data_IF_181399394198
#
_entry.id   IF_181399394198
#
_cell.length_a   1.000
_cell.length_b   1.000
_cell.length_c   1.000
_cell.angle_alpha   90.00
_cell.angle_beta   90.00
_cell.angle_gamma   90.00
#
_symmetry.space_group_name_H-M   'P 1'
#
loop_
_entity.id
_entity.type
_entity.pdbx_description
1 polymer ?
#
# COMPACT_ATOMS: atom_id res chain seq x y z
N UNK A 1 -44.38 -25.17 5.68
CA UNK A 1 -44.58 -25.52 7.13
C UNK A 1 -43.65 -25.77 7.86
N UNK A 2 -43.22 -24.85 8.81
CA UNK A 2 -41.83 -24.98 9.98
C UNK A 2 -42.77 -25.95 11.04
N UNK A 3 -42.26 -26.88 11.43
CA UNK A 3 -41.31 -26.45 12.70
C UNK A 3 -40.61 -26.92 12.85
N UNK A 4 -38.97 -26.30 13.67
CA UNK A 4 -37.81 -26.78 14.27
C UNK A 4 -37.93 -26.29 15.79
N UNK A 5 -37.69 -26.93 16.57
CA UNK A 5 -37.71 -26.48 18.15
C UNK A 5 -36.49 -26.45 18.61
N UNK A 6 -36.23 -24.83 19.63
CA UNK A 6 -35.50 -24.45 19.96
C UNK A 6 -34.92 -25.18 21.43
N UNK A 7 -33.82 -25.02 21.35
CA UNK A 7 -33.13 -25.49 22.71
C UNK A 7 -32.14 -24.69 22.60
N UNK A 8 -32.09 -23.58 23.57
CA UNK A 8 -31.12 -22.90 24.26
C UNK A 8 -30.40 -23.24 25.48
N UNK A 9 -29.49 -23.21 25.87
CA UNK A 9 -28.47 -23.84 27.27
C UNK A 9 -27.10 -22.82 27.32
N UNK A 10 -27.09 -22.26 28.26
CA UNK A 10 -26.11 -21.35 28.34
C UNK A 10 -24.92 -21.95 28.66
N UNK A 11 -23.74 -21.20 28.12
CA UNK A 11 -22.78 -21.37 29.35
C UNK A 11 -22.03 -19.75 29.08
N UNK A 12 -22.22 -18.96 30.57
CA UNK A 12 -21.38 -18.23 30.98
C UNK A 12 -19.86 -18.17 31.27
N UNK A 13 -19.09 -17.46 30.55
CA UNK A 13 -17.70 -16.98 30.81
C UNK A 13 -17.33 -15.81 31.45
N UNK A 14 -17.03 -15.46 32.59
CA UNK A 14 -17.12 -14.61 32.95
C UNK A 14 -15.49 -13.89 32.42
N UNK A 15 -15.51 -12.55 32.24
CA UNK A 15 -13.75 -11.85 32.62
C UNK A 15 -13.30 -10.92 33.36
N UNK A 16 -12.16 -11.87 33.94
CA UNK A 16 -11.85 -11.05 35.34
C UNK A 16 -11.18 -9.24 34.42
N UNK A 17 -11.58 -8.34 35.20
CA UNK A 17 -10.64 -6.84 34.88
C UNK A 17 -9.55 -6.48 36.15
N UNK A 18 -8.52 -6.15 35.85
CA UNK A 18 -7.56 -6.02 36.09
C UNK A 18 -6.45 -5.00 35.11
N UNK A 19 -6.09 -4.17 35.04
CA UNK A 19 -5.00 -3.45 34.99
C UNK A 19 -4.31 -2.84 36.35
N UNK A 20 -3.22 -2.90 36.04
CA UNK A 20 -2.17 -2.15 37.12
C UNK A 20 -1.64 -0.92 36.34
N UNK A 21 -1.82 0.16 36.71
CA UNK A 21 -1.27 1.71 36.49
C UNK A 21 0.18 1.32 37.43
N UNK A 22 1.64 1.63 36.56
CA UNK A 22 2.60 2.49 37.77
C UNK A 22 3.48 3.50 36.95
N UNK A 23 2.87 4.48 37.34
CA UNK A 23 4.08 6.26 37.53
C UNK A 23 5.41 6.15 36.16
N UNK A 24 4.93 6.81 35.69
CA UNK A 24 5.87 8.30 36.25
C UNK A 24 7.35 8.25 36.66
N UNK A 25 8.32 9.13 35.60
CA UNK A 25 9.68 9.17 35.71
C UNK A 25 9.43 10.59 35.95
N UNK A 26 9.88 11.86 36.46
CA UNK A 26 10.36 12.91 36.91
C UNK A 26 10.70 14.09 35.93
N UNK A 27 10.74 14.37 35.05
CA UNK A 27 11.96 15.58 34.33
C UNK A 27 10.92 17.06 35.09
N UNK A 28 12.50 17.22 36.26
CA UNK A 28 11.76 18.75 36.45
C UNK A 28 12.33 19.91 35.53
N UNK A 29 11.48 20.70 35.65
CA UNK A 29 12.20 22.37 34.76
C UNK A 29 11.23 23.31 36.00
N UNK A 30 12.63 24.11 36.71
CA UNK A 30 12.64 25.02 37.34
C UNK A 30 11.87 25.98 36.99
N UNK A 31 10.74 26.60 37.63
CA UNK A 31 9.81 27.82 37.01
C UNK A 31 10.08 28.62 38.61
N UNK A 32 10.51 29.83 38.16
CA UNK A 32 10.81 31.38 39.15
C UNK A 32 9.85 31.71 39.53
N UNK A 33 9.16 32.14 40.24
CA UNK A 33 7.84 32.55 41.11
C UNK A 33 8.04 34.06 40.93
N UNK A 34 7.00 34.54 40.39
CA UNK A 34 6.88 36.13 41.16
C UNK A 34 5.67 36.60 40.92
N UNK A 35 5.51 36.72 42.41
CA UNK A 35 3.97 37.70 43.16
C UNK A 35 2.84 38.64 42.66
N UNK A 36 2.27 39.13 42.55
CA UNK A 36 1.10 39.55 43.60
C UNK A 36 0.14 39.80 42.82
N UNK A 37 -1.34 39.61 43.61
CA UNK A 37 -2.81 40.38 43.55
C UNK A 37 -3.88 39.49 42.73
N UNK A 38 -4.58 39.37 43.49
CA UNK A 38 -6.34 39.04 43.30
C UNK A 38 -7.19 40.10 42.82
N UNK A 39 -8.81 39.78 42.52
CA UNK A 39 -9.18 39.28 41.17
C UNK A 39 -10.61 39.45 40.93
N UNK A 40 -10.63 39.36 39.33
CA UNK A 40 -11.98 39.85 39.30
C UNK A 40 -12.03 38.31 37.95
N UNK A 41 -13.52 37.96 37.94
CA UNK A 41 -13.90 36.73 36.80
C UNK A 41 -14.38 36.90 35.53
N UNK A 42 -13.80 36.23 34.56
CA UNK A 42 -14.69 36.43 33.35
C UNK A 42 -13.86 35.01 32.91
N UNK A 43 -15.16 33.97 32.43
CA UNK A 43 -14.61 32.90 32.01
C UNK A 43 -14.07 33.46 30.25
N UNK A 44 -12.89 33.15 29.96
CA UNK A 44 -12.90 32.60 28.73
C UNK A 44 -11.88 31.89 28.56
N UNK A 45 -12.52 30.94 27.54
CA UNK A 45 -12.33 29.45 26.91
C UNK A 45 -10.66 29.65 27.16
N UNK A 46 -9.70 29.28 27.10
CA UNK A 46 -8.32 29.10 27.05
C UNK A 46 -8.21 28.79 25.78
N UNK A 47 -7.85 30.04 24.92
CA UNK A 47 -7.45 30.13 23.51
C UNK A 47 -6.07 28.63 23.69
N UNK A 48 -6.18 27.38 23.42
CA UNK A 48 -4.94 26.31 23.53
C UNK A 48 -4.50 27.00 21.41
N UNK A 49 -3.72 27.73 22.16
CA UNK A 49 -2.60 28.56 21.04
C UNK A 49 -2.26 26.97 19.79
N UNK A 50 -3.11 26.95 18.89
CA UNK A 50 -2.60 25.63 17.86
C UNK A 50 -1.15 26.08 17.38
N UNK A 51 -0.91 24.51 17.96
CA UNK A 51 0.86 24.42 17.35
C UNK A 51 0.70 24.87 15.79
N UNK A 52 1.43 25.23 15.09
CA UNK A 52 1.43 25.33 13.69
C UNK A 52 3.03 24.77 13.05
N UNK A 53 3.05 23.95 12.28
CA UNK A 53 4.17 23.09 11.56
C UNK A 53 4.10 23.94 10.40
N UNK A 54 5.34 25.40 10.54
CA UNK A 54 5.58 25.83 8.92
C UNK A 54 6.28 24.49 7.99
N UNK A 55 6.13 23.76 7.10
CA UNK A 55 6.93 23.04 6.40
C UNK A 55 7.18 24.12 5.20
N UNK A 56 8.87 23.51 4.95
CA UNK A 56 9.43 24.07 3.33
C UNK A 56 8.76 23.42 2.28
N UNK A 57 8.18 24.30 1.52
CA UNK A 57 7.73 23.18 0.14
C UNK A 57 8.31 23.47 -0.92
N UNK A 58 8.55 22.40 -1.69
CA UNK A 58 9.75 22.24 -2.35
C UNK A 58 9.10 23.48 -3.66
N UNK A 59 9.75 23.97 -4.33
CA UNK A 59 9.62 25.55 -4.86
C UNK A 59 8.49 25.08 -6.21
N UNK A 60 8.50 23.83 -6.94
CA UNK A 60 8.14 23.23 -7.45
C UNK A 60 6.09 23.35 -7.33
N UNK A 61 5.84 23.60 -6.15
CA UNK A 61 4.54 23.50 -5.82
C UNK A 61 4.08 24.59 -5.91
N UNK A 62 4.63 26.20 -6.22
CA UNK A 62 4.42 27.73 -6.82
C UNK A 62 3.79 27.12 -8.79
N UNK A 63 3.94 26.17 -9.44
CA UNK A 63 3.22 25.57 -10.22
C UNK A 63 2.41 25.28 -10.15
N UNK A 64 1.85 24.77 -9.03
CA UNK A 64 0.33 24.57 -8.88
C UNK A 64 -1.13 25.31 -8.10
N UNK A 65 0.01 26.28 -7.97
CA UNK A 65 -0.95 27.22 -6.70
C UNK A 65 -0.53 27.30 -4.89
N UNK A 66 0.47 26.19 -4.80
CA UNK A 66 0.28 26.33 -3.52
C UNK A 66 1.68 27.44 -3.02
N UNK A 67 1.30 27.88 -1.83
CA UNK A 67 2.72 29.33 -1.45
C UNK A 67 3.64 28.50 -0.87
N UNK A 68 5.08 29.24 -1.07
CA UNK A 68 5.88 28.35 -0.66
C UNK A 68 6.75 27.88 0.72
N UNK A 69 5.58 28.16 1.56
CA UNK A 69 5.68 27.01 2.69
C UNK A 69 3.94 26.36 2.75
N UNK A 70 4.26 25.58 3.78
CA UNK A 70 2.38 25.25 3.69
C UNK A 70 2.68 25.07 5.65
N UNK A 71 0.84 25.58 6.41
CA UNK A 71 1.38 25.63 7.31
C UNK A 71 0.19 24.39 7.85
N UNK A 72 0.97 23.32 8.47
CA UNK A 72 0.39 22.42 8.88
C UNK A 72 -0.13 22.17 10.53
N UNK A 73 -1.31 22.04 10.99
CA UNK A 73 -1.40 22.03 12.32
C UNK A 73 -1.57 20.79 12.21
N UNK A 74 -1.03 21.09 13.95
CA UNK A 74 -0.91 20.14 14.83
C UNK A 74 -2.42 19.55 15.40
N UNK A 75 -3.35 20.11 15.38
CA UNK A 75 -4.58 19.55 15.52
C UNK A 75 -5.32 19.11 13.84
N UNK A 76 -4.38 18.96 12.88
CA UNK A 76 -5.29 18.49 11.58
C UNK A 76 -4.93 16.78 12.27
N UNK A 77 -6.66 16.39 11.96
CA UNK A 77 -7.04 15.08 12.45
C UNK A 77 -7.84 14.64 10.92
N UNK A 78 -7.58 12.73 11.19
CA UNK A 78 -8.26 12.56 9.79
C UNK A 78 -10.02 12.23 10.71
N UNK A 79 -10.79 11.51 9.85
CA UNK A 79 -11.76 11.38 10.61
C UNK A 79 -12.01 10.71 11.45
N UNK A 80 -13.21 10.73 12.69
CA UNK A 80 -12.91 10.06 13.99
C UNK A 80 -13.46 8.32 13.30
N UNK A 81 -14.24 8.04 12.66
CA UNK A 81 -15.09 7.33 12.44
C UNK A 81 -14.44 6.17 10.80
N UNK A 82 -14.28 5.20 10.90
CA UNK A 82 -13.97 4.21 9.55
C UNK A 82 -14.55 4.31 8.34
N UNK A 83 -16.10 4.10 8.81
CA UNK A 83 -17.21 4.62 7.86
C UNK A 83 -16.75 5.99 7.27
N UNK A 84 -16.85 6.91 8.22
CA UNK A 84 -16.43 8.80 7.10
C UNK A 84 -15.57 8.47 6.32
N UNK A 85 -14.25 7.96 7.07
CA UNK A 85 -13.31 7.70 5.74
C UNK A 85 -13.30 6.89 4.58
N UNK A 86 -13.73 5.81 5.23
CA UNK A 86 -14.40 5.32 3.47
C UNK A 86 -15.46 5.82 2.69
N UNK A 87 -16.22 6.87 3.54
CA UNK A 87 -16.71 7.29 2.64
C UNK A 87 -16.51 8.45 1.95
N UNK A 88 -15.34 9.39 2.43
CA UNK A 88 -14.51 10.31 1.90
C UNK A 88 -13.16 9.86 0.88
N UNK A 89 -12.89 9.01 1.10
CA UNK A 89 -12.05 7.55 -0.12
C UNK A 89 -12.77 7.83 -1.73
N UNK A 90 -14.22 6.82 -0.97
CA UNK A 90 -15.62 6.85 -2.18
C UNK A 90 -15.13 8.14 -3.22
N UNK A 91 -15.06 9.31 -2.89
CA UNK A 91 -15.21 10.83 -3.72
C UNK A 91 -13.83 10.97 -4.45
N UNK A 92 -12.88 10.51 -3.87
CA UNK A 92 -11.74 10.33 -4.42
C UNK A 92 -12.34 10.64 -6.20
N UNK A 93 -11.35 11.98 -6.72
CA UNK A 93 -11.18 12.05 -8.40
C UNK A 93 -10.91 10.74 -9.01
N UNK A 94 -11.97 10.20 -10.13
CA UNK A 94 -11.07 9.54 -10.71
C UNK A 94 -10.86 9.98 -11.76
N UNK A 95 -11.01 11.14 -12.45
CA UNK A 95 -9.97 11.63 -13.45
C UNK A 95 -11.16 11.15 -14.51
N UNK A 96 -10.05 11.15 -15.87
CA UNK A 96 -10.19 10.15 -17.39
C UNK A 96 -10.60 8.83 -17.04
N UNK A 97 -10.48 8.20 -15.94
CA UNK A 97 -10.22 6.50 -15.36
C UNK A 97 -11.67 6.14 -16.51
N UNK A 98 -12.92 6.69 -16.49
CA UNK A 98 -13.94 5.76 -16.22
C UNK A 98 -14.02 4.87 -17.05
N UNK A 99 -13.78 4.49 -18.44
CA UNK A 99 -13.66 3.96 -19.18
C UNK A 99 -12.99 2.31 -19.25
N UNK A 100 -11.37 2.37 -18.62
CA UNK A 100 -11.03 1.36 -18.08
C UNK A 100 -11.22 0.66 -16.49
N UNK A 101 -12.16 1.58 -16.04
CA UNK A 101 -12.78 1.13 -14.49
C UNK A 101 -14.24 0.57 -15.03
N UNK A 102 -14.61 0.81 -16.37
CA UNK A 102 -15.83 -0.44 -16.60
C UNK A 102 -14.87 -1.75 -17.54
N UNK A 103 -13.99 -1.68 -17.85
CA UNK A 103 -13.45 -3.15 -18.64
C UNK A 103 -12.70 -3.55 -17.33
N UNK A 104 -12.19 -3.13 -16.25
CA UNK A 104 -11.79 -3.44 -15.09
C UNK A 104 -12.82 -4.53 -13.76
N UNK A 105 -13.98 -3.84 -14.17
CA UNK A 105 -15.01 -4.24 -13.13
C UNK A 105 -15.32 -3.77 -12.02
N UNK A 106 -14.66 -2.26 -11.74
CA UNK A 106 -14.84 -1.40 -10.73
C UNK A 106 -15.50 -0.23 -10.89
N UNK A 107 -16.58 -0.31 -12.27
CA UNK A 107 -17.51 0.64 -11.82
C UNK A 107 -19.00 0.20 -12.27
N UNK A 108 -19.27 -0.90 -12.21
CA UNK A 108 -20.64 -1.84 -12.06
C UNK A 108 -20.63 -2.40 -10.60
N UNK A 109 -21.96 -3.31 -10.97
CA UNK A 109 -22.24 -4.36 -10.02
C UNK A 109 -21.38 -5.31 -9.17
N UNK A 110 -20.99 -5.24 -7.99
CA UNK A 110 -19.87 -6.22 -6.99
C UNK A 110 -20.59 -7.30 -7.62
N UNK A 111 -19.87 -8.27 -7.58
CA UNK A 111 -20.04 -9.88 -7.86
C UNK A 111 -18.71 -10.89 -7.00
N UNK A 112 -19.71 -11.33 -5.98
CA UNK A 112 -19.14 -11.99 -5.04
C UNK A 112 -18.05 -12.70 -5.79
N UNK A 113 -16.99 -13.16 -5.01
CA UNK A 113 -16.27 -14.14 -6.00
C UNK A 113 -15.87 -15.89 -5.00
N UNK A 114 -15.56 -17.11 -5.04
CA UNK A 114 -15.70 -18.26 -4.79
C UNK A 114 -14.38 -18.21 -3.58
N UNK A 115 -14.84 -18.06 -2.34
CA UNK A 115 -13.99 -17.71 -1.31
C UNK A 115 -12.72 -18.68 -0.87
N UNK A 116 -11.30 -17.63 -1.79
CA UNK A 116 -9.94 -18.17 -2.32
C UNK A 116 -9.10 -18.47 -0.93
N UNK A 117 -8.79 -19.71 -0.90
CA UNK A 117 -7.79 -19.39 0.80
C UNK A 117 -6.86 -19.28 -0.18
N UNK A 118 -6.24 -19.48 -0.95
CA UNK A 118 -4.84 -19.51 -0.86
C UNK A 118 -4.24 -18.45 -2.36
N UNK A 119 -3.93 -17.57 -2.46
CA UNK A 119 -3.85 -16.13 -3.21
C UNK A 119 -3.15 -16.91 -4.50
N UNK A 120 -3.15 -16.38 -5.66
CA UNK A 120 -2.43 -16.00 -7.03
C UNK A 120 -0.77 -15.43 -6.89
N UNK A 121 0.27 -15.95 -6.82
CA UNK A 121 1.16 -15.25 -6.28
C UNK A 121 1.70 -14.29 -7.87
N UNK A 122 1.87 -13.10 -8.11
CA UNK A 122 1.93 -12.46 -9.06
C UNK A 122 3.56 -11.53 -8.85
N UNK A 123 4.00 -11.60 -10.34
CA UNK A 123 5.37 -10.46 -9.88
C UNK A 123 5.38 -9.85 -11.90
N UNK A 124 5.55 -8.84 -11.63
CA UNK A 124 6.27 -8.56 -13.41
C UNK A 124 7.93 -7.40 -13.28
N UNK A 125 8.28 -8.04 -14.32
CA UNK A 125 9.62 -7.66 -14.21
C UNK A 125 9.77 -6.94 -16.34
N UNK A 126 11.04 -6.32 -16.39
CA UNK A 126 11.71 -5.92 -17.38
C UNK A 126 13.05 -5.81 -17.34
N UNK A 127 13.71 -6.05 -18.75
CA UNK A 127 15.48 -6.69 -18.93
C UNK A 127 15.82 -6.01 -17.67
N UNK A 128 15.91 -4.78 -17.26
CA UNK A 128 16.37 -4.10 -16.52
C UNK A 128 16.83 -4.80 -14.36
N UNK A 129 15.21 -5.37 -14.76
CA UNK A 129 15.50 -6.91 -13.70
C UNK A 129 15.58 -8.16 -13.39
N UNK A 130 15.84 -8.41 -14.66
CA UNK A 130 15.86 -9.88 -15.17
C UNK A 130 16.67 -11.04 -14.36
N UNK A 131 17.84 -10.10 -13.43
CA UNK A 131 18.39 -10.99 -12.67
C UNK A 131 18.08 -10.99 -11.17
N UNK A 132 17.17 -10.36 -11.56
CA UNK A 132 16.77 -9.89 -9.23
C UNK A 132 15.48 -10.68 -9.60
N UNK A 133 14.74 -10.88 -10.48
CA UNK A 133 13.79 -11.48 -10.92
C UNK A 133 13.56 -13.26 -10.52
N UNK A 134 14.98 -13.57 -11.12
CA UNK A 134 15.64 -14.96 -11.12
C UNK A 134 15.65 -15.60 -9.63
N UNK A 135 15.84 -14.86 -9.05
CA UNK A 135 16.20 -14.64 -7.66
C UNK A 135 14.69 -14.76 -6.77
N UNK A 136 13.94 -14.27 -7.11
CA UNK A 136 12.65 -14.25 -6.19
C UNK A 136 12.02 -15.37 -6.88
N UNK A 137 12.59 -16.06 -8.01
CA UNK A 137 11.59 -17.37 -8.98
C UNK A 137 12.50 -18.34 -7.59
N UNK A 138 13.50 -18.58 -7.74
CA UNK A 138 14.64 -18.82 -7.07
C UNK A 138 14.20 -19.43 -5.40
N UNK A 139 13.80 -17.86 -4.94
CA UNK A 139 13.29 -18.39 -3.41
C UNK A 139 11.98 -19.02 -3.37
N UNK A 140 10.88 -18.37 -4.56
CA UNK A 140 9.53 -19.61 -4.27
C UNK A 140 9.84 -21.07 -4.44
N UNK A 141 10.37 -21.46 -5.65
CA UNK A 141 10.77 -22.69 -6.20
C UNK A 141 11.14 -23.50 -4.73
N UNK A 142 12.26 -22.52 -3.90
CA UNK A 142 13.16 -24.00 -2.88
C UNK A 142 12.11 -23.64 -1.71
N UNK A 143 11.26 -22.69 -1.02
CA UNK A 143 10.71 -22.30 -0.31
C UNK A 143 9.27 -22.28 0.00
N UNK A 144 8.28 -21.92 -1.22
CA UNK A 144 7.27 -22.17 -1.01
C UNK A 144 6.63 -23.34 -2.21
N UNK A 145 6.60 -23.13 -2.98
CA UNK A 145 6.29 -24.76 -4.15
C UNK A 145 6.14 -25.93 -3.63
N UNK A 146 7.32 -26.20 -2.34
CA UNK A 146 7.11 -27.30 -2.34
C UNK A 146 6.15 -27.58 -1.16
N UNK A 147 5.63 -26.39 -0.79
CA UNK A 147 4.28 -26.64 0.55
C UNK A 147 3.40 -26.16 0.09
N UNK A 148 3.05 -26.12 -1.18
CA UNK A 148 1.94 -25.41 -1.83
C UNK A 148 1.48 -26.36 -3.40
N UNK A 149 1.51 -27.23 -3.41
CA UNK A 149 0.97 -27.85 -4.74
C UNK A 149 0.03 -27.40 -5.87
N UNK A 150 -1.10 -26.55 -5.48
CA UNK A 150 -1.43 -26.15 -6.09
C UNK A 150 -1.77 -23.92 -6.01
N UNK A 151 -0.59 -23.80 -5.50
CA UNK A 151 -0.34 -22.50 -5.66
C UNK A 151 0.01 -22.28 -6.93
N UNK A 152 -0.96 -21.08 -7.67
CA UNK A 152 -0.70 -20.13 -8.99
C UNK A 152 0.12 -19.19 -9.20
N UNK A 153 0.70 -19.07 -9.67
CA UNK A 153 2.05 -18.11 -10.03
C UNK A 153 1.81 -17.62 -11.37
N UNK A 154 1.58 -16.14 -11.50
CA UNK A 154 1.63 -15.77 -12.41
C UNK A 154 2.46 -14.56 -12.77
N UNK A 155 3.55 -14.72 -14.04
CA UNK A 155 4.44 -13.87 -14.67
C UNK A 155 4.37 -12.50 -15.73
N UNK A 156 4.15 -11.58 -15.60
CA UNK A 156 3.73 -10.29 -16.25
C UNK A 156 5.22 -9.74 -16.92
N UNK A 157 5.39 -10.15 -18.16
CA UNK A 157 6.25 -9.68 -19.11
C UNK A 157 5.96 -8.42 -19.35
N UNK A 158 6.41 -6.99 -18.62
CA UNK A 158 6.79 -5.75 -18.78
C UNK A 158 7.61 -4.75 -19.57
N UNK A 159 8.20 -5.75 -20.43
CA UNK A 159 9.71 -5.24 -21.01
C UNK A 159 10.82 -5.89 -21.13
N UNK A 160 10.84 -6.93 -21.25
CA UNK A 160 11.66 -8.21 -21.56
C UNK A 160 11.96 -8.35 -22.75
N UNK A 161 13.19 -8.74 -23.17
CA UNK A 161 13.83 -9.29 -24.95
C UNK A 161 13.24 -10.55 -25.02
N UNK A 162 13.13 -11.37 -25.83
CA UNK A 162 13.17 -12.52 -26.34
C UNK A 162 13.32 -13.37 -26.04
N UNK A 163 15.08 -13.73 -26.01
CA UNK A 163 15.51 -14.52 -25.16
C UNK A 163 15.33 -14.59 -23.34
N UNK A 164 15.03 -13.58 -23.22
CA UNK A 164 14.62 -13.49 -21.56
C UNK A 164 13.13 -13.91 -21.36
N UNK A 165 12.67 -13.83 -22.52
CA UNK A 165 11.08 -14.48 -22.42
C UNK A 165 10.79 -15.95 -22.85
N UNK A 166 11.83 -16.47 -23.39
CA UNK A 166 11.93 -17.97 -23.62
C UNK A 166 12.39 -18.50 -22.74
N UNK A 167 13.39 -17.86 -21.74
CA UNK A 167 14.05 -18.23 -20.47
C UNK A 167 13.31 -18.53 -19.14
N UNK A 168 11.89 -17.30 -19.08
CA UNK A 168 11.09 -17.13 -18.34
C UNK A 168 10.26 -18.67 -18.36
N UNK A 169 9.37 -18.28 -19.14
CA UNK A 169 8.40 -19.27 -20.45
C UNK A 169 9.08 -20.98 -19.68
N UNK A 170 10.43 -21.33 -19.91
CA UNK A 170 11.10 -22.75 -20.15
C UNK A 170 10.99 -22.71 -18.81
N UNK A 171 11.89 -21.94 -17.38
CA UNK A 171 12.11 -22.37 -16.21
C UNK A 171 11.35 -21.67 -15.22
N UNK A 172 10.31 -20.78 -15.46
CA UNK A 172 9.65 -20.04 -14.12
C UNK A 172 8.85 -21.00 -13.49
N UNK A 173 8.06 -22.53 -14.36
CA UNK A 173 7.43 -23.00 -13.75
C UNK A 173 5.91 -21.96 -13.42
N UNK A 174 5.38 -21.10 -14.02
CA UNK A 174 4.53 -20.08 -13.81
C UNK A 174 3.49 -19.68 -15.47
N UNK A 175 2.49 -18.99 -15.02
CA UNK A 175 1.56 -18.75 -16.28
C UNK A 175 2.25 -17.31 -16.42
N UNK A 176 2.85 -17.58 -17.71
CA UNK A 176 3.49 -16.10 -18.29
C UNK A 176 2.92 -15.04 -18.74
N UNK A 177 2.80 -14.27 -18.93
CA UNK A 177 1.42 -13.19 -19.79
C UNK A 177 2.10 -12.07 -19.84
N UNK A 178 2.35 -10.72 -21.25
CA UNK A 178 2.41 -9.98 -21.82
C UNK A 178 1.62 -8.87 -21.40
N UNK A 179 2.09 -7.68 -20.37
CA UNK A 179 0.94 -6.84 -20.14
C UNK A 179 0.41 -6.09 -21.29
N UNK A 180 -0.83 -5.74 -21.79
CA UNK A 180 -1.42 -5.23 -22.92
C UNK A 180 -0.85 -3.82 -22.58
N UNK A 181 -0.04 -3.18 -22.88
CA UNK A 181 0.37 -1.50 -22.34
C UNK A 181 -0.72 -0.42 -23.65
N UNK A 182 -1.24 -1.55 -24.63
CA UNK A 182 -2.07 -0.60 -25.73
C UNK A 182 -3.10 0.22 -25.54
N UNK A 183 -3.51 -1.06 -24.85
CA UNK A 183 -4.94 -1.10 -23.61
C UNK A 183 -5.17 0.43 -22.73
N UNK A 184 -4.35 1.25 -22.48
CA UNK A 184 -4.26 2.24 -21.37
C UNK A 184 -3.67 3.30 -21.91
N UNK A 185 -4.08 4.26 -20.90
CA UNK A 185 -2.61 5.90 -21.68
C UNK A 185 -1.21 5.90 -21.82
N UNK A 186 -0.82 6.26 -22.85
CA UNK A 186 0.98 6.19 -23.48
C UNK A 186 1.33 6.13 -21.64
N UNK A 187 1.03 6.97 -20.93
CA UNK A 187 2.29 7.38 -19.10
C UNK A 187 2.24 6.34 -19.03
N UNK A 188 0.92 4.76 -18.86
CA UNK A 188 1.37 3.69 -18.28
C UNK A 188 2.91 2.75 -18.70
N UNK A 189 2.87 2.66 -20.16
CA UNK A 189 3.90 2.69 -20.93
C UNK A 189 5.51 3.30 -20.24
N UNK A 190 5.62 3.64 -19.26
CA UNK A 190 6.52 4.30 -18.51
C UNK A 190 7.20 4.11 -17.06
N UNK A 191 7.59 2.61 -17.32
CA UNK A 191 7.94 1.79 -16.13
C UNK A 191 8.10 2.12 -14.58
N UNK A 192 9.10 3.39 -14.41
CA UNK A 192 9.49 4.34 -13.50
C UNK A 192 8.18 4.54 -12.79
N UNK A 193 7.32 4.71 -13.70
CA UNK A 193 5.54 4.77 -13.11
C UNK A 193 5.06 4.16 -11.84
N UNK A 194 5.62 2.93 -12.05
CA UNK A 194 4.83 1.99 -11.66
C UNK A 194 3.14 1.83 -12.11
N UNK A 195 2.58 2.62 -12.49
CA UNK A 195 1.04 2.51 -12.81
C UNK A 195 0.67 1.11 -13.33
N UNK A 196 1.58 0.08 -14.06
CA UNK A 196 1.08 -0.97 -14.39
C UNK A 196 0.64 -1.89 -13.30
N UNK A 197 1.04 -1.86 -11.68
CA UNK A 197 0.76 -2.73 -10.77
C UNK A 197 -0.24 -2.69 -10.45
N UNK A 198 -1.16 -1.09 -9.87
CA UNK A 198 -2.71 -1.32 -9.77
C UNK A 198 -3.43 -2.05 -10.65
N UNK A 199 -3.09 -2.20 -11.93
CA UNK A 199 -3.76 -2.88 -13.02
C UNK A 199 -4.12 -3.98 -12.92
N UNK A 200 -2.47 -4.75 -12.93
CA UNK A 200 -2.38 -6.09 -12.83
C UNK A 200 -3.45 -6.67 -11.61
N UNK A 201 -2.83 -6.21 -10.41
CA UNK A 201 -3.31 -6.05 -9.94
C UNK A 201 -4.88 -6.42 -9.82
N UNK A 202 -5.59 -5.36 -10.06
CA UNK A 202 -6.91 -5.53 -10.59
C UNK A 202 -7.31 -6.29 -11.55
N UNK A 203 -6.45 -7.05 -12.20
CA UNK A 203 -7.19 -7.73 -13.45
C UNK A 203 -6.96 -9.34 -12.74
N UNK A 204 -6.09 -9.80 -11.78
CA UNK A 204 -5.78 -10.98 -11.69
C UNK A 204 -6.59 -11.19 -10.17
N UNK A 205 -6.94 -9.90 -9.48
CA UNK A 205 -7.95 -9.90 -8.54
C UNK A 205 -9.66 -10.08 -9.01
N UNK A 206 -9.90 -9.62 -10.59
CA UNK A 206 -11.02 -10.48 -11.10
C UNK A 206 -11.06 -11.33 -11.59
N UNK A 207 -10.37 -12.11 -11.90
CA UNK A 207 -10.00 -13.69 -12.50
C UNK A 207 -10.07 -14.36 -10.89
N UNK A 208 -9.20 -13.99 -9.94
CA UNK A 208 -8.98 -15.28 -8.99
C UNK A 208 -9.48 -14.90 -7.29
N UNK A 209 -9.68 -13.58 -7.46
CA UNK A 209 -10.07 -12.70 -6.05
C UNK A 209 -9.39 -12.99 -4.85
N UNK A 210 -7.84 -13.53 -4.98
CA UNK A 210 -6.87 -13.35 -3.95
C UNK A 210 -6.00 -13.09 -4.77
N UNK A 211 -4.60 -12.45 -4.18
CA UNK A 211 -3.56 -11.56 -4.51
C UNK A 211 -2.49 -11.78 -4.01
N UNK A 212 -1.59 -11.60 -4.01
CA UNK A 212 -0.10 -11.73 -3.25
C UNK A 212 1.25 -11.64 -4.69
N UNK A 213 1.06 -10.02 -4.05
CA UNK A 213 2.10 -9.57 -5.31
C UNK A 213 3.56 -9.10 -4.62
N UNK A 214 4.43 -9.83 -5.34
CA UNK A 214 5.82 -9.74 -4.77
C UNK A 214 7.16 -9.14 -5.91
N UNK A 215 7.30 -8.03 -6.23
CA UNK A 215 8.43 -7.37 -6.10
C UNK A 215 9.24 -8.42 -6.79
N UNK A 216 10.52 -8.28 -7.44
CA UNK A 216 11.74 -8.69 -7.62
C UNK A 216 12.91 -9.04 -6.63
N UNK A 217 12.87 -8.01 -5.88
CA UNK A 217 13.45 -7.85 -4.20
C UNK A 217 13.05 -8.64 -3.41
N UNK A 218 11.82 -9.68 -3.28
CA UNK A 218 11.50 -9.93 -2.29
C UNK A 218 11.69 -11.37 -1.83
N UNK A 219 12.16 -11.61 -0.58
CA UNK A 219 12.66 -13.00 -0.25
C UNK A 219 11.42 -13.29 0.79
N UNK A 220 10.61 -14.81 0.29
CA UNK A 220 10.32 -15.23 2.37
C UNK A 220 10.99 -16.06 2.68
N UNK A 221 10.91 -15.92 3.94
CA UNK A 221 11.58 -16.96 4.99
C UNK A 221 11.26 -18.22 5.15
N UNK A 222 9.97 -18.18 5.11
CA UNK A 222 9.45 -19.63 5.24
C UNK A 222 8.20 -19.46 4.58
N UNK A 223 7.92 -20.69 4.11
CA UNK A 223 6.64 -21.80 3.29
C UNK A 223 5.28 -21.97 4.13
N UNK A 224 5.92 -21.55 4.92
CA UNK A 224 4.37 -21.32 6.13
C UNK A 224 3.79 -20.49 5.98
N UNK A 225 3.10 -20.15 4.95
CA UNK A 225 1.94 -18.75 4.43
C UNK A 225 0.69 -18.61 5.50
N UNK A 226 0.02 -20.20 5.89
CA UNK A 226 -1.41 -20.09 5.98
C UNK A 226 -1.94 -19.10 6.65
N UNK A 227 -1.22 -18.26 8.07
CA UNK A 227 -1.90 -17.10 8.85
C UNK A 227 -1.84 -15.95 8.17
N UNK A 228 -0.55 -15.49 7.51
CA UNK A 228 -0.60 -14.56 6.56
C UNK A 228 -1.93 -14.45 5.98
N UNK A 229 -1.77 -15.62 4.83
CA UNK A 229 -3.25 -15.86 4.11
C UNK A 229 -4.45 -15.33 5.18
N UNK A 230 -4.73 -16.30 6.06
CA UNK A 230 -5.87 -15.95 6.33
C UNK A 230 -6.23 -14.82 7.37
N UNK A 231 -4.86 -13.88 7.77
CA UNK A 231 -4.97 -12.59 8.43
C UNK A 231 -5.24 -11.38 6.92
N UNK A 232 -4.78 -11.85 5.76
CA UNK A 232 -5.33 -10.94 4.59
C UNK A 232 -6.61 -11.75 4.17
N UNK A 233 -7.32 -12.32 4.26
CA UNK A 233 -8.88 -12.84 3.96
C UNK A 233 -9.95 -11.63 4.81
N UNK A 234 -9.18 -12.38 6.57
CA UNK A 234 -9.95 -11.35 7.37
C UNK A 234 -9.98 -9.70 7.02
N UNK A 235 -8.55 -9.33 6.77
CA UNK A 235 -8.55 -7.40 7.04
C UNK A 235 -8.51 -7.51 5.42
N UNK A 236 -8.84 -7.89 4.15
CA UNK A 236 -8.96 -7.60 3.15
C UNK A 236 -7.57 -7.39 2.34
N UNK A 237 -6.76 -6.70 3.13
CA UNK A 237 -5.09 -6.46 2.56
C UNK A 237 -4.02 -6.47 3.57
N UNK A 238 -2.70 -6.50 3.44
CA UNK A 238 -1.55 -7.22 3.69
C UNK A 238 -0.56 -6.17 3.45
N UNK A 239 0.31 -5.42 3.79
CA UNK A 239 1.38 -4.98 3.10
C UNK A 239 2.79 -4.65 3.95
N UNK A 240 3.63 -4.42 3.50
CA UNK A 240 5.06 -4.16 4.35
C UNK A 240 4.62 -2.53 4.56
N UNK A 241 5.51 -2.06 5.77
CA UNK A 241 5.55 -1.47 6.45
C UNK A 241 6.98 -0.77 6.18
N UNK A 242 6.99 1.06 5.23
CA UNK A 242 8.17 1.72 4.98
C UNK A 242 8.58 2.27 6.27
N UNK A 243 9.57 3.38 5.62
CA UNK A 243 10.51 4.19 6.34
C UNK A 243 10.11 5.45 5.91
N UNK A 244 9.91 6.68 6.70
CA UNK A 244 10.01 7.91 6.53
C UNK A 244 8.16 8.24 6.11
N UNK A 245 7.86 9.73 6.80
CA UNK A 245 6.53 10.42 6.44
C UNK A 245 6.09 10.25 5.06
N UNK A 246 5.09 9.79 4.82
CA UNK A 246 4.14 9.75 3.17
C UNK A 246 4.53 11.39 3.01
N UNK A 247 4.09 12.21 3.45
CA UNK A 247 4.07 13.50 3.18
C UNK A 247 5.45 14.15 2.33
N UNK A 248 6.40 13.96 2.74
CA UNK A 248 7.51 14.27 2.50
C UNK A 248 8.23 13.13 1.29
N UNK A 249 7.69 11.82 1.33
CA UNK A 249 7.80 10.81 0.07
C UNK A 249 6.61 11.00 -0.95
N UNK A 250 6.02 12.06 -1.08
CA UNK A 250 4.82 11.71 -2.12
C UNK A 250 4.68 13.60 -2.81
N UNK A 251 4.59 13.56 -4.17
CA UNK A 251 4.64 14.48 -4.87
C UNK A 251 3.13 15.52 -4.28
N UNK A 252 2.83 16.85 -4.45
CA UNK A 252 1.82 17.46 -3.94
C UNK A 252 0.69 17.00 -4.84
N UNK A 253 0.94 17.16 -6.35
CA UNK A 253 -0.11 16.95 -8.04
C UNK A 253 -0.62 15.57 -6.94
N UNK A 254 -0.13 14.85 -6.19
CA UNK A 254 -1.00 13.34 -6.16
C UNK A 254 -1.84 13.84 -4.71
N UNK A 255 -1.46 14.54 -3.61
CA UNK A 255 -2.21 14.79 -2.43
C UNK A 255 -3.31 15.97 -3.59
N UNK A 256 -3.37 16.54 -3.94
CA UNK A 256 -4.38 17.38 -4.88
C UNK A 256 -5.08 16.87 -5.26
N UNK A 257 -4.78 16.22 -6.20
CA UNK A 257 -5.74 15.33 -6.67
C UNK A 257 -6.41 14.58 -5.86
N UNK A 258 -5.47 13.51 -4.65
CA UNK A 258 -6.71 12.64 -4.17
C UNK A 258 -7.67 14.08 -3.27
N UNK A 259 -7.34 15.17 -2.89
CA UNK A 259 -8.52 15.95 -2.61
C UNK A 259 -7.43 16.07 -0.73
N UNK A 260 -6.53 15.53 -0.56
CA UNK A 260 -5.74 15.29 0.58
C UNK A 260 -4.92 16.18 1.09
N UNK A 261 -4.73 16.30 2.46
CA UNK A 261 -3.93 17.48 2.86
C UNK A 261 -2.86 16.61 3.51
N UNK A 262 -1.48 17.11 2.87
CA UNK A 262 -0.22 16.34 2.90
C UNK A 262 0.33 16.22 4.92
N UNK A 263 -0.13 17.56 5.12
CA UNK A 263 -0.16 17.78 6.70
C UNK A 263 -0.28 16.41 7.57
N UNK A 264 -1.86 16.08 6.96
CA UNK A 264 -1.71 14.66 7.47
C UNK A 264 -0.86 13.40 7.74
N UNK A 265 -0.26 13.55 6.57
CA UNK A 265 0.49 12.53 6.22
C UNK A 265 2.34 12.48 6.69
N UNK A 266 2.72 13.72 7.18
CA UNK A 266 3.98 13.68 7.55
C UNK A 266 4.43 12.85 8.54
N UNK A 267 3.89 12.42 9.08
CA UNK A 267 4.18 11.91 10.53
C UNK A 267 3.61 10.04 10.19
N UNK A 268 3.14 9.71 9.53
CA UNK A 268 2.86 8.52 8.71
C UNK A 268 3.93 8.01 8.14
N UNK A 269 4.29 6.83 8.09
CA UNK A 269 5.22 5.83 7.83
C UNK A 269 4.69 5.59 6.24
N UNK A 270 5.39 5.31 5.62
CA UNK A 270 5.17 4.94 4.27
C UNK A 270 4.84 3.77 4.03
N UNK A 271 3.73 2.89 3.30
CA UNK A 271 4.07 1.29 3.28
C UNK A 271 4.84 1.32 1.75
N UNK A 272 5.16 0.27 1.76
CA UNK A 272 5.72 -0.66 0.81
C UNK A 272 5.06 -1.10 -0.34
N UNK A 273 4.82 -0.57 -1.39
CA UNK A 273 3.78 -2.21 -2.57
C UNK A 273 4.39 -2.61 -3.22
N UNK A 274 6.17 -3.23 -2.95
CA UNK A 274 7.14 -4.03 -2.66
C UNK A 274 6.26 -5.50 -2.42
N UNK A 275 5.61 -5.84 -1.61
CA UNK A 275 4.72 -7.54 -1.27
C UNK A 275 4.16 -6.88 -0.57
N UNK A 276 2.28 -7.51 -1.07
CA UNK A 276 1.11 -7.17 -0.47
C UNK A 276 0.35 -8.48 -0.82
N UNK A 277 -0.68 -8.17 0.17
CA UNK A 277 -1.48 -9.48 -0.23
C UNK A 277 -2.95 -8.19 -0.42
N UNK A 278 -3.99 -8.33 -1.27
CA UNK A 278 -5.40 -8.17 -1.27
C UNK A 278 -6.67 -9.37 -1.64
N UNK A 279 -7.12 -9.39 -0.87
CA UNK A 279 -8.80 -10.45 -0.99
C UNK A 279 -9.26 -9.26 -1.32
N UNK A 280 -10.05 -10.04 -2.29
CA UNK A 280 -11.58 -9.27 -3.24
C UNK A 280 -12.56 -9.13 -2.42
N UNK A 281 -13.11 -8.19 -1.76
CA UNK A 281 -13.94 -8.20 -0.67
C UNK A 281 -14.68 -6.81 -1.74
N UNK A 282 -15.99 -6.52 -1.21
CA UNK A 282 -16.49 -5.34 -1.65
C UNK A 282 -16.01 -4.21 -1.49
N UNK A 283 -15.87 -3.98 -0.12
CA UNK A 283 -14.76 -3.16 0.66
C UNK A 283 -13.28 -2.60 0.24
N UNK A 284 -12.67 -3.62 -0.17
CA UNK A 284 -11.67 -3.99 -1.04
C UNK A 284 -11.03 -3.17 -2.31
N UNK A 285 -12.60 -3.77 -3.13
CA UNK A 285 -12.49 -3.02 -4.31
C UNK A 285 -12.77 -1.83 -4.63
N UNK A 286 -14.00 -1.11 -3.26
CA UNK A 286 -14.27 0.00 -3.78
C UNK A 286 -13.46 1.25 -3.43
N UNK A 287 -12.70 0.75 -2.01
CA UNK A 287 -12.52 1.80 -0.99
C UNK A 287 -10.29 1.76 -1.10
N UNK A 288 -10.01 0.54 -1.85
CA UNK A 288 -8.61 0.42 -2.12
C UNK A 288 -8.19 0.21 -3.33
N UNK A 289 -8.84 -0.52 -4.23
CA UNK A 289 -8.05 -0.56 -6.07
C UNK A 289 -8.84 0.01 -6.45
N UNK A 290 -10.28 0.64 -6.56
CA UNK A 290 -10.68 1.75 -7.34
C UNK A 290 -10.18 3.00 -7.18
N UNK A 291 -10.17 3.90 -5.92
CA UNK A 291 -9.24 4.62 -6.31
C UNK A 291 -7.24 4.54 -6.86
N UNK A 292 -6.94 3.33 -6.32
CA UNK A 292 -5.48 3.34 -6.63
C UNK A 292 -5.47 2.89 -8.54
N UNK A 293 -5.93 2.20 -9.15
CA UNK A 293 -6.65 2.18 -10.12
C UNK A 293 -6.45 3.42 -10.94
N UNK A 294 -7.91 4.22 -10.32
CA UNK A 294 -7.73 5.48 -10.83
C UNK A 294 -7.01 6.70 -10.92
N UNK A 295 -5.96 6.16 -10.19
CA UNK A 295 -5.21 7.19 -9.84
C UNK A 295 -3.39 6.75 -10.77
N UNK A 296 -3.53 5.81 -11.10
CA UNK A 296 -2.45 4.48 -12.20
C UNK A 296 -3.16 5.47 -13.23
N UNK A 297 -4.38 5.07 -13.75
CA UNK A 297 -4.87 5.91 -15.12
C UNK A 297 -5.14 6.84 -15.72
N UNK A 298 -4.56 7.68 -14.34
CA UNK A 298 -4.89 9.99 -14.86
C UNK A 298 -3.62 10.16 -14.32
N UNK A 299 -3.36 10.80 -15.77
CA UNK A 299 -2.36 11.52 -15.25
C UNK A 299 -2.56 13.12 -14.50
N UNK A 300 -1.09 13.10 -13.44
CA UNK A 300 -1.39 14.18 -12.46
C UNK A 300 -1.48 13.20 -11.33
N UNK A 301 -2.00 12.06 -11.23
CA UNK A 301 -2.29 11.73 -9.81
C UNK A 301 -0.56 10.54 -9.33
N UNK A 302 -0.55 9.32 -10.17
CA UNK A 302 -0.06 8.66 -9.44
C UNK A 302 1.38 8.80 -10.54
N UNK A 303 1.15 9.08 -11.67
CA UNK A 303 2.19 9.98 -12.37
C UNK A 303 1.90 10.98 -12.96
N UNK A 304 3.13 11.70 -13.54
CA UNK A 304 2.87 12.97 -14.02
C UNK A 304 4.47 13.30 -14.96
N UNK A 305 4.48 13.96 -15.92
CA UNK A 305 5.63 14.40 -16.56
C UNK A 305 6.80 14.54 -15.59
N UNK A 306 7.73 14.21 -15.91
CA UNK A 306 9.29 14.58 -14.96
C UNK A 306 9.38 13.82 -13.97
N UNK A 307 8.04 13.32 -13.06
CA UNK A 307 8.45 12.56 -12.05
C UNK A 307 9.01 11.55 -11.91
N UNK A 308 9.42 10.50 -12.92
CA UNK A 308 10.33 9.75 -12.81
C UNK A 308 11.70 10.25 -12.89
N UNK A 309 12.11 11.42 -12.74
CA UNK A 309 13.47 11.59 -11.92
C UNK A 309 13.18 12.31 -10.76
N UNK A 310 11.94 12.12 -9.71
CA UNK A 310 12.32 12.00 -8.22
C UNK A 310 12.12 11.50 -7.56
N UNK A 311 12.61 10.27 -7.76
CA UNK A 311 13.03 9.21 -7.22
C UNK A 311 13.68 9.58 -5.70
N UNK A 312 15.01 10.12 -6.05
CA UNK A 312 15.96 10.67 -4.41
C UNK A 312 15.10 11.67 -3.67
N UNK A 313 15.06 11.07 -2.36
CA UNK A 313 14.52 11.70 -1.29
C UNK A 313 15.78 12.38 -0.53
N UNK A 314 16.07 13.50 -0.88
CA UNK A 314 18.21 14.09 -0.47
C UNK A 314 16.87 15.31 0.58
N UNK A 315 16.11 15.35 1.09
CA UNK A 315 15.60 15.99 2.46
C UNK A 315 14.48 15.32 2.96
N UNK A 316 14.95 15.10 4.33
CA UNK A 316 13.71 14.45 5.00
C UNK A 316 12.79 15.16 5.72
N UNK A 317 13.13 16.52 5.63
CA UNK A 317 11.92 17.33 6.32
C UNK A 317 11.37 18.13 5.23
N UNK A 318 11.20 18.43 4.13
CA UNK A 318 10.59 19.23 2.92
C UNK A 318 9.67 18.08 2.25
N UNK A 319 8.09 19.00 2.32
CA UNK A 319 6.99 18.39 2.08
C UNK A 319 7.28 17.70 0.10
N UNK A 320 6.97 16.62 0.12
CA UNK A 320 7.32 16.28 -1.29
C UNK A 320 8.47 16.15 -2.05
N UNK A 321 9.95 16.23 -1.12
CA UNK A 321 11.24 16.05 -1.75
C UNK A 321 11.26 15.15 -2.85
N UNK A 322 11.06 13.78 -2.60
CA UNK A 322 10.46 12.40 -3.67
C UNK A 322 9.18 12.66 -3.96
N UNK A 323 8.99 11.49 -4.78
CA UNK A 323 7.64 10.96 -5.11
C UNK A 323 7.75 9.17 -5.41
N UNK A 324 6.69 8.34 -4.62
CA UNK A 324 7.06 7.29 -4.36
C UNK A 324 6.34 6.48 -5.14
N UNK A 325 5.15 7.37 -6.04
CA UNK A 325 3.79 6.48 -7.00
C UNK A 325 3.17 5.80 -6.20
N UNK A 326 3.10 4.41 -7.01
CA UNK A 326 1.94 3.54 -6.25
C UNK A 326 2.29 3.33 -4.84
N UNK A 327 3.33 3.73 -4.28
CA UNK A 327 3.74 2.95 -2.42
C UNK A 327 2.78 4.46 -2.17
N UNK A 328 2.56 5.69 -2.68
CA UNK A 328 2.65 7.31 -2.03
C UNK A 328 0.90 7.13 -2.21
N UNK A 329 0.40 6.83 -3.25
CA UNK A 329 -1.15 6.43 -3.48
C UNK A 329 -1.69 5.36 -2.14
N UNK A 330 -1.46 4.22 -2.29
CA UNK A 330 -1.59 3.48 -1.10
C UNK A 330 -1.20 3.25 0.20
N UNK A 331 -0.68 4.05 0.16
CA UNK A 331 0.19 4.68 1.87
C UNK A 331 -1.38 5.38 2.17
N UNK A 332 -1.12 6.43 0.95
CA UNK A 332 -2.77 7.76 1.64
C UNK A 332 -3.82 6.93 2.06
N UNK A 333 -4.50 6.08 0.93
CA UNK A 333 -5.50 5.25 1.08
C UNK A 333 -5.04 4.90 2.03
N UNK A 334 -4.28 3.97 3.00
CA UNK A 334 -4.24 2.92 3.78
C UNK A 334 -4.28 3.64 5.27
N UNK A 335 -4.09 4.51 5.27
CA UNK A 335 -3.46 5.71 6.27
C UNK A 335 -5.08 6.37 6.33
N UNK A 336 -5.60 7.15 5.51
CA UNK A 336 -7.34 6.84 5.54
C UNK A 336 -7.56 6.23 6.21
N UNK A 337 -7.95 5.16 6.10
CA UNK A 337 -8.82 4.04 6.39
C UNK A 337 -8.56 3.68 7.66
N UNK A 338 -7.27 3.43 7.65
CA UNK A 338 -7.11 2.72 9.40
C UNK A 338 -6.20 3.42 10.12
N UNK A 339 -5.88 4.26 10.14
CA UNK A 339 -5.00 5.83 11.07
C UNK A 339 -4.47 4.94 12.28
N UNK A 340 -4.77 5.56 13.43
CA UNK A 340 -4.55 3.98 15.18
C UNK A 340 -4.49 2.80 14.99
N UNK A 341 -5.37 2.26 13.46
CA UNK A 341 -4.83 0.92 13.83
C UNK A 341 -4.49 0.19 12.16
N UNK A 342 -3.44 1.41 11.62
CA UNK A 342 -2.52 0.92 10.79
C UNK A 342 -1.68 -0.75 10.83
N UNK A 343 -1.26 -0.80 12.01
CA UNK A 343 -0.74 -1.90 12.18
C UNK A 343 -1.42 -3.45 11.87
N UNK A 344 -2.35 -3.04 11.87
CA UNK A 344 -3.38 -4.36 11.82
C UNK A 344 -2.99 -4.74 10.15
N UNK A 345 -2.73 -3.92 8.95
CA UNK A 345 -2.54 -4.10 7.85
C UNK A 345 -0.86 -4.79 7.56
N UNK A 346 -0.23 -4.27 8.77
CA UNK A 346 1.25 -5.13 7.90
C UNK A 346 1.63 -6.35 7.97
N UNK A 347 2.37 -6.81 7.11
CA UNK A 347 2.65 -8.30 7.27
C UNK A 347 4.28 -7.99 8.00
N UNK A 348 4.16 -9.03 9.06
CA UNK A 348 4.81 -9.15 10.25
C UNK A 348 6.11 -9.65 9.44
N UNK A 349 7.61 -9.00 9.82
CA UNK A 349 8.62 -9.21 9.27
C UNK A 349 9.41 -10.30 9.31
N UNK A 350 8.75 -11.20 10.28
CA UNK A 350 9.12 -12.82 9.71
C UNK A 350 9.19 -14.02 8.87
N UNK A 351 8.06 -13.12 8.01
CA UNK A 351 7.77 -13.64 6.51
C UNK A 351 8.86 -13.09 5.39
N UNK A 352 9.36 -12.30 5.59
CA UNK A 352 10.00 -11.85 4.50
C UNK A 352 11.04 -11.34 4.68
N UNK A 353 11.67 -11.04 3.57
CA UNK A 353 13.40 -9.89 3.52
C UNK A 353 13.10 -9.04 2.22
N UNK A 354 13.64 -8.03 2.39
CA UNK A 354 13.68 -7.15 1.11
C UNK A 354 15.03 -6.72 0.81
N UNK A 355 15.72 -7.46 -0.48
CA UNK A 355 16.49 -7.50 -1.70
C UNK A 355 17.18 -6.38 -2.16
N UNK A 356 17.40 -5.74 -2.48
CA UNK A 356 17.24 -4.71 -3.49
C UNK A 356 18.43 -4.74 -4.15
N UNK A 357 19.50 -5.50 -3.92
CA UNK A 357 20.72 -5.81 -5.04
C UNK A 357 21.03 -7.15 -5.52
N UNK A 358 20.11 -8.00 -4.44
CA UNK A 358 20.61 -9.45 -4.74
C UNK A 358 19.71 -9.54 -6.10
N UNK A 359 20.88 -10.15 -7.13
CA UNK A 359 20.65 -11.10 -8.12
C UNK A 359 20.77 -12.24 -8.15
N UNK A 360 20.57 -12.97 -9.52
CA UNK A 360 20.66 -14.84 -9.45
C UNK A 360 20.87 -15.04 -10.96
N UNK A 361 21.50 -16.25 -11.53
CA UNK A 361 21.39 -16.64 -12.87
C UNK A 361 20.64 -17.78 -12.78
N UNK A 362 19.65 -18.16 -11.95
CA UNK A 362 18.82 -19.35 -11.63
C UNK A 362 18.50 -19.99 -12.71
N UNK A 363 18.16 -19.85 -13.51
CA UNK A 363 17.57 -20.34 -14.90
C UNK A 363 19.16 -20.84 -15.60
N UNK A 364 19.86 -20.45 -15.78
CA UNK A 364 21.26 -20.97 -16.09
C UNK A 364 22.15 -22.19 -15.73
N UNK A 365 21.59 -21.99 -13.79
CA UNK A 365 21.80 -23.15 -13.18
C UNK A 365 20.38 -24.28 -13.51
N UNK A 366 19.41 -24.05 -13.52
CA UNK A 366 18.45 -25.02 -14.00
C UNK A 366 19.03 -25.71 -15.35
N UNK A 367 19.29 -25.18 -16.12
CA UNK A 367 19.94 -25.83 -17.56
C UNK A 367 20.74 -26.65 -17.03
N UNK A 368 22.08 -26.32 -16.48
CA UNK A 368 23.14 -27.03 -16.37
C UNK A 368 22.28 -28.38 -15.47
N UNK A 369 21.81 -28.28 -14.69
CA UNK A 369 21.24 -29.40 -13.50
C UNK A 369 20.41 -30.16 -14.66
N UNK A 370 19.47 -29.77 -15.91
CA UNK A 370 19.16 -30.71 -16.12
C UNK A 370 19.88 -32.06 -17.50
N UNK A 371 20.92 -31.11 -17.79
CA UNK A 371 22.15 -31.96 -19.00
C UNK A 371 22.91 -32.66 -18.21
N UNK A 372 22.89 -33.25 -16.72
CA UNK A 372 23.36 -34.29 -16.01
C UNK A 372 22.04 -34.95 -15.74
#
# INVERSE_FOLDING_TARGET
>A
MVPFTSSRKNSETSFPAGYPSINKLNLTVENVDDEFSTPITHHTEKNKQRRMKIYSVSDRYRKFGIKDSLSCWEDSKFLGSFEENCNFIKKYPIGDSMPYLQELGLAGDFVDFTNPKIPVVVTAASSNHFLAVQALMQNLHSVVFPKYNNLKFIFYDIGLNENEKDMVKKHCRCEFRSFPFEKYPEHVKILKGYTFKPLLTQTVLNEYGFVMWMDASIRLRTGKLDSLFNTAIKDGVKIIEGDLGVGYRTDPATFKFLREDPCFFTDKNETQTGFFLIYRTRFTIETIMRPWVSCSLTSGCMYFPGSQNRINCVNPNELGTCHRFDQSVMSIILWRLYHADIGRVYIPGAFFEVHRSQTARYFEYLEKKNKV
#
